data_IF_965645870061
#
_entry.id   IF_965645870061
#
_cell.length_a   1.000
_cell.length_b   1.000
_cell.length_c   1.000
_cell.angle_alpha   90.00
_cell.angle_beta   90.00
_cell.angle_gamma   90.00
#
_symmetry.space_group_name_H-M   'P 1'
#
loop_
_entity.id
_entity.type
_entity.pdbx_description
1 polymer ?
#
# COMPACT_ATOMS: atom_id res chain seq x y z
N UNK A 1 -2.83 37.63 2.28
CA UNK A 1 -2.19 36.85 2.74
C UNK A 1 -1.34 35.65 2.67
N UNK A 2 -0.60 35.78 3.02
CA UNK A 2 0.58 34.51 2.49
C UNK A 2 0.25 33.09 2.67
N UNK A 3 -0.46 32.45 2.62
CA UNK A 3 -0.73 30.79 3.16
C UNK A 3 0.50 29.74 2.36
N UNK A 4 0.86 29.78 3.60
CA UNK A 4 1.85 28.30 4.00
C UNK A 4 2.93 27.79 3.39
N UNK A 5 4.05 27.61 3.26
CA UNK A 5 5.01 26.60 2.61
C UNK A 5 4.78 25.41 2.62
N UNK A 6 4.66 24.96 0.84
CA UNK A 6 5.05 23.67 0.87
C UNK A 6 5.90 22.71 1.58
N UNK A 7 5.31 22.20 2.25
CA UNK A 7 6.60 21.02 2.98
C UNK A 7 5.92 20.02 2.48
N UNK A 8 6.92 19.42 1.31
CA UNK A 8 6.25 18.23 0.28
C UNK A 8 6.26 17.34 1.51
N UNK A 9 5.28 16.78 2.28
CA UNK A 9 4.85 15.80 3.03
C UNK A 9 5.56 14.44 2.39
N UNK A 10 6.29 14.38 2.72
CA UNK A 10 7.15 12.88 2.16
C UNK A 10 6.26 11.64 2.57
N UNK A 11 5.98 11.67 3.65
CA UNK A 11 5.31 10.75 4.33
C UNK A 11 3.79 10.51 3.23
N UNK A 12 3.35 11.45 2.66
CA UNK A 12 2.35 11.30 1.85
C UNK A 12 2.50 10.77 0.48
N UNK A 13 4.30 10.82 0.04
CA UNK A 13 4.68 10.06 -1.36
C UNK A 13 5.12 9.04 -1.13
N UNK A 14 5.32 8.26 -0.27
CA UNK A 14 5.40 7.14 0.25
C UNK A 14 4.27 6.29 0.18
N UNK A 15 3.33 6.99 1.07
CA UNK A 15 1.98 5.99 1.08
C UNK A 15 1.16 5.90 0.19
N UNK A 16 1.15 7.27 -0.83
CA UNK A 16 0.82 6.91 -2.70
C UNK A 16 1.50 6.03 -3.46
N UNK A 17 2.62 5.77 -3.05
CA UNK A 17 3.42 4.39 -3.57
C UNK A 17 3.22 2.93 -3.62
N UNK A 18 2.90 3.05 -2.13
CA UNK A 18 3.01 1.73 -1.31
C UNK A 18 1.61 1.36 -2.09
N UNK A 19 0.37 2.20 -1.78
CA UNK A 19 -1.09 2.30 -2.32
C UNK A 19 -1.34 2.24 -4.18
N UNK A 20 -0.34 2.23 -4.35
CA UNK A 20 -0.03 2.42 -6.39
C UNK A 20 0.25 1.02 -6.68
N UNK A 21 1.31 0.07 -5.84
CA UNK A 21 1.95 -0.64 -5.99
C UNK A 21 1.32 -1.78 -5.52
N UNK A 22 0.59 -1.53 -4.80
CA UNK A 22 -0.01 -2.73 -3.95
C UNK A 22 -1.28 -2.97 -5.00
N UNK A 23 -2.17 -1.84 -5.59
CA UNK A 23 -3.47 -1.90 -6.58
C UNK A 23 -2.55 -2.21 -8.15
N UNK A 24 -1.75 -1.83 -8.84
CA UNK A 24 -1.02 -1.94 -9.32
C UNK A 24 -1.03 -4.12 -9.61
N UNK A 25 -0.40 -4.44 -8.39
CA UNK A 25 -0.18 -6.05 -8.43
C UNK A 25 -1.18 -6.85 -8.50
N UNK A 26 -2.54 -6.11 -7.50
CA UNK A 26 -3.77 -6.56 -7.63
C UNK A 26 -4.51 -6.69 -8.96
N UNK A 27 -4.47 -6.09 -9.73
CA UNK A 27 -4.66 -5.78 -11.50
C UNK A 27 -3.97 -7.25 -11.90
N UNK A 28 -2.46 -6.83 -12.17
CA UNK A 28 -1.87 -7.69 -12.59
C UNK A 28 -1.87 -9.24 -12.13
N UNK A 29 -2.20 -9.62 -11.24
CA UNK A 29 -2.39 -10.50 -10.41
C UNK A 29 -4.23 -11.49 -10.29
N UNK A 30 -5.00 -10.21 -11.08
CA UNK A 30 -6.60 -10.79 -10.53
C UNK A 30 -7.22 -10.80 -9.54
N UNK A 31 -6.21 -10.27 -8.54
CA UNK A 31 -6.78 -10.55 -7.09
C UNK A 31 -7.86 -9.61 -6.91
N UNK A 32 -9.04 -9.34 -6.27
CA UNK A 32 -10.21 -8.78 -5.69
C UNK A 32 -9.64 -8.23 -4.70
N UNK A 33 -10.10 -7.06 -4.18
CA UNK A 33 -9.90 -6.46 -2.80
C UNK A 33 -10.91 -7.27 -2.19
N UNK A 34 -11.17 -7.71 -2.34
CA UNK A 34 -12.05 -8.74 -1.33
C UNK A 34 -11.17 -9.77 -0.95
N UNK A 35 -11.12 -10.61 -1.96
CA UNK A 35 -9.91 -11.47 -1.78
C UNK A 35 -8.70 -11.87 -1.15
N UNK A 36 -8.02 -10.22 -1.01
CA UNK A 36 -7.06 -9.14 -0.68
C UNK A 36 -7.18 -9.71 0.27
N UNK A 37 -8.49 -8.89 1.41
CA UNK A 37 -8.64 -8.81 2.64
C UNK A 37 -8.94 -10.03 3.57
N UNK A 38 -9.76 -11.35 2.99
CA UNK A 38 -10.00 -12.43 3.30
C UNK A 38 -8.10 -12.82 3.72
N UNK A 39 -7.39 -12.83 2.36
CA UNK A 39 -6.01 -13.13 2.66
C UNK A 39 -5.08 -12.20 3.51
N UNK A 40 -5.00 -11.16 3.98
CA UNK A 40 -4.80 -10.53 5.25
C UNK A 40 -5.39 -10.88 6.36
N UNK A 41 -6.33 -11.19 6.45
CA UNK A 41 -7.52 -11.75 7.31
C UNK A 41 -7.88 -10.13 8.10
N UNK A 42 -8.34 -9.70 7.39
CA UNK A 42 -9.05 -7.84 7.39
C UNK A 42 -10.49 -7.84 6.91
N UNK A 43 -11.22 -7.14 7.76
CA UNK A 43 -12.62 -6.94 6.54
C UNK A 43 -12.12 -6.18 5.52
N UNK A 44 -12.73 -5.72 4.86
CA UNK A 44 -13.29 -6.00 3.57
C UNK A 44 -12.80 -3.86 3.57
N UNK A 45 -14.02 -3.13 4.53
CA UNK A 45 -13.82 -1.54 4.82
C UNK A 45 -12.07 -1.73 5.52
N UNK A 46 -11.76 -2.42 6.87
CA UNK A 46 -10.33 -2.07 7.08
C UNK A 46 -9.64 -1.96 5.89
N UNK A 47 -9.55 -3.09 4.80
CA UNK A 47 -8.63 -2.97 3.79
C UNK A 47 -8.74 -1.62 2.99
N UNK A 48 -9.84 -1.18 2.85
CA UNK A 48 -9.88 0.37 2.41
C UNK A 48 -9.53 1.33 2.83
N UNK A 49 -9.40 1.10 4.21
CA UNK A 49 -9.08 2.58 5.15
C UNK A 49 -7.61 2.06 5.27
N UNK A 50 -6.97 0.82 4.64
CA UNK A 50 -5.60 0.94 5.10
C UNK A 50 -5.03 1.26 3.37
N UNK A 51 -5.66 0.83 2.45
CA UNK A 51 -5.20 1.19 1.33
C UNK A 51 -5.34 3.14 1.54
N UNK A 52 -6.39 3.62 2.09
CA UNK A 52 -5.89 5.33 2.06
C UNK A 52 -5.01 5.97 2.92
N UNK A 53 -5.00 5.05 3.61
CA UNK A 53 -3.71 5.66 4.78
C UNK A 53 -2.69 4.37 5.12
N UNK A 54 -1.96 4.05 3.50
CA UNK A 54 -1.07 2.92 4.08
C UNK A 54 -0.26 2.88 5.30
N UNK A 55 0.21 3.85 5.72
CA UNK A 55 0.92 3.97 7.12
C UNK A 55 0.10 3.61 8.60
N UNK A 56 -1.15 2.63 8.78
CA UNK A 56 -1.99 2.99 9.36
C UNK A 56 -1.95 1.52 9.07
N UNK A 57 -1.30 0.46 8.55
CA UNK A 57 -1.16 -1.25 7.88
C UNK A 57 -0.15 -1.36 9.47
N UNK A 58 -0.69 -2.42 10.04
CA UNK A 58 0.10 -2.88 10.66
C UNK A 58 1.04 -3.68 10.13
N UNK A 59 2.67 -3.92 10.49
CA UNK A 59 3.73 -5.04 9.59
C UNK A 59 2.77 -5.91 9.53
N UNK A 60 2.05 -7.06 10.35
CA UNK A 60 1.74 -8.56 10.29
C UNK A 60 0.26 -8.62 8.82
N UNK A 61 -0.40 -7.41 8.95
CA UNK A 61 -1.48 -7.02 7.99
C UNK A 61 -0.68 -6.56 6.48
N UNK A 62 0.51 -5.86 6.54
CA UNK A 62 1.34 -5.46 5.07
C UNK A 62 2.20 -6.94 4.74
N UNK A 63 2.78 -7.53 5.88
CA UNK A 63 3.42 -9.11 5.52
C UNK A 63 2.44 -9.85 4.66
N UNK A 64 1.38 -10.24 4.88
CA UNK A 64 0.07 -11.42 4.31
C UNK A 64 0.08 -10.53 3.20
N UNK A 65 -0.79 -9.11 2.87
CA UNK A 65 -0.72 -8.55 2.05
C UNK A 65 0.55 -8.49 0.93
N UNK A 66 1.62 -8.33 0.84
CA UNK A 66 2.63 -8.54 0.45
C UNK A 66 3.14 -10.02 -0.53
N UNK A 67 2.73 -10.89 1.00
CA UNK A 67 2.72 -12.24 0.39
C UNK A 67 1.81 -12.37 -0.91
N UNK A 68 0.56 -12.48 -0.83
CA UNK A 68 -0.56 -12.27 -1.29
C UNK A 68 -0.29 -12.04 -2.99
N UNK A 69 0.51 -10.78 -3.08
CA UNK A 69 0.71 -10.15 -3.99
C UNK A 69 1.45 -10.31 -4.54
N UNK A 70 2.76 -11.40 -4.41
CA UNK A 70 4.38 -11.81 -4.38
C UNK A 70 4.96 -9.86 -4.66
N UNK A 71 4.90 -9.38 -3.42
CA UNK A 71 5.58 -8.39 -3.78
C UNK A 71 7.15 -8.62 -2.22
N UNK A 72 8.11 -7.98 -2.60
CA UNK A 72 9.02 -7.62 -1.49
C UNK A 72 8.63 -6.83 -0.48
N UNK A 73 8.54 -7.04 0.33
CA UNK A 73 8.42 -5.79 1.52
C UNK A 73 9.20 -4.75 1.64
N UNK A 74 10.55 -5.59 1.27
CA UNK A 74 11.60 -4.00 1.73
C UNK A 74 11.52 -3.38 0.14
N UNK A 75 11.31 -3.52 -0.93
CA UNK A 75 11.01 -2.86 -1.69
C UNK A 75 10.01 -2.25 -1.76
N UNK A 76 8.50 -2.34 -1.25
CA UNK A 76 7.88 -1.47 -0.53
C UNK A 76 7.56 -0.52 0.15
N UNK A 77 8.52 -0.62 1.10
CA UNK A 77 9.23 -0.03 1.91
C UNK A 77 10.32 0.97 1.73
N UNK A 78 11.13 0.72 1.12
CA UNK A 78 12.64 1.52 0.54
C UNK A 78 12.02 2.66 -0.97
N UNK A 79 10.33 2.30 -1.42
CA UNK A 79 10.26 3.34 -2.46
C UNK A 79 11.26 2.75 -4.09
N UNK A 80 11.68 1.90 -3.83
CA UNK A 80 12.75 1.53 -5.35
C UNK A 80 11.81 1.00 -6.16
N UNK A 81 12.11 1.34 -7.24
CA UNK A 81 11.07 0.99 -8.61
C UNK A 81 12.23 -0.47 -9.03
N UNK A 82 11.13 -1.18 -8.75
CA UNK A 82 11.91 -2.70 -9.55
C UNK A 82 12.70 -1.75 -11.23
N UNK A 83 14.31 -2.15 -11.13
CA UNK A 83 14.53 -1.80 -12.41
C UNK A 83 14.44 -3.17 -13.50
N UNK A 84 13.52 -2.64 -14.00
CA UNK A 84 12.83 -3.61 -15.58
C UNK A 84 13.97 -3.21 -16.85
#
# INVERSE_FOLDING_TARGET
MPKSKLGINKDNELDKQIRAMIIYKQELNGISTTELAVSAQLSVSTLYERLRSPSHFRLSELRKVCKKLNIDIAELIEGKEDPQ
#
